data_IF_881235234738
#
_entry.id   IF_881235234738
#
_cell.length_a   1.000
_cell.length_b   1.000
_cell.length_c   1.000
_cell.angle_alpha   90.00
_cell.angle_beta   90.00
_cell.angle_gamma   90.00
#
_symmetry.space_group_name_H-M   'P 1'
#
loop_
_entity.id
_entity.type
_entity.pdbx_description
1 polymer ?
#
# COMPACT_ATOMS: atom_id res chain seq x y z
N UNK A 1 -16.16 -28.05 32.17
CA UNK A 1 -16.65 -27.21 30.53
C UNK A 1 -15.52 -25.56 30.41
N UNK A 2 -16.01 -24.77 31.23
CA UNK A 2 -15.20 -23.53 30.95
C UNK A 2 -13.79 -23.79 30.78
N UNK A 3 -13.07 -24.23 31.62
CA UNK A 3 -11.93 -24.54 31.09
C UNK A 3 -11.38 -25.40 30.44
N UNK A 4 -12.05 -26.43 29.65
CA UNK A 4 -11.64 -26.93 28.68
C UNK A 4 -12.24 -26.01 27.33
N UNK A 5 -13.19 -24.80 27.16
CA UNK A 5 -13.01 -24.05 26.02
C UNK A 5 -12.47 -22.74 26.30
N UNK A 6 -11.27 -22.67 27.55
CA UNK A 6 -10.37 -21.80 27.72
C UNK A 6 -9.03 -21.66 27.32
N UNK A 7 -8.85 -23.53 27.05
CA UNK A 7 -7.61 -23.95 26.42
C UNK A 7 -7.70 -23.96 24.91
N UNK A 8 -8.51 -24.35 24.17
CA UNK A 8 -9.35 -24.75 23.14
C UNK A 8 -9.05 -22.79 22.11
N UNK A 9 -9.25 -22.08 22.78
CA UNK A 9 -9.33 -20.79 22.64
C UNK A 9 -8.01 -19.82 22.41
N UNK A 10 -7.20 -20.50 23.78
CA UNK A 10 -6.03 -20.26 24.16
C UNK A 10 -5.17 -21.05 23.33
N UNK A 11 -5.18 -22.04 22.72
CA UNK A 11 -4.14 -22.68 21.30
C UNK A 11 -4.54 -22.24 19.89
N UNK A 12 -5.95 -21.85 20.23
CA UNK A 12 -6.23 -21.18 18.61
C UNK A 12 -5.81 -20.01 18.40
N UNK A 13 -5.67 -19.05 19.49
CA UNK A 13 -4.93 -17.71 19.40
C UNK A 13 -3.46 -17.97 19.04
N UNK A 14 -3.17 -18.63 19.76
CA UNK A 14 -1.37 -19.26 19.45
C UNK A 14 -1.17 -19.20 18.14
N UNK A 15 -1.92 -20.46 17.66
CA UNK A 15 -1.91 -20.55 16.08
C UNK A 15 -2.35 -18.93 15.07
N UNK A 16 -3.44 -18.72 15.58
CA UNK A 16 -3.62 -17.31 14.64
C UNK A 16 -2.27 -16.63 15.06
N UNK A 17 -2.06 -16.25 16.15
CA UNK A 17 -0.83 -15.28 16.61
C UNK A 17 0.35 -15.26 15.99
N UNK A 18 0.81 -16.94 15.02
CA UNK A 18 1.77 -17.46 14.48
C UNK A 18 2.01 -16.95 12.94
N UNK A 19 0.51 -17.04 12.31
CA UNK A 19 0.46 -16.36 10.98
C UNK A 19 0.06 -14.90 10.78
N UNK A 20 0.29 -14.37 11.95
CA UNK A 20 -0.60 -12.48 11.95
C UNK A 20 0.75 -11.92 10.78
N UNK A 21 1.90 -12.27 10.10
CA UNK A 21 3.39 -11.98 9.87
C UNK A 21 3.11 -12.41 8.30
N UNK A 22 2.35 -13.08 7.99
CA UNK A 22 1.60 -13.82 6.51
C UNK A 22 0.90 -12.63 6.13
N UNK A 23 -0.33 -12.04 6.66
CA UNK A 23 -1.13 -10.78 6.26
C UNK A 23 -0.56 -9.68 5.30
N UNK A 24 0.78 -9.07 5.87
CA UNK A 24 1.43 -7.89 5.56
C UNK A 24 2.38 -8.46 4.44
N UNK A 25 2.86 -9.73 4.19
CA UNK A 25 3.48 -10.16 3.00
C UNK A 25 2.58 -10.81 1.89
N UNK A 26 1.63 -11.19 2.20
CA UNK A 26 0.55 -11.91 1.01
C UNK A 26 0.33 -10.06 0.29
N UNK A 27 -0.51 -9.21 0.91
CA UNK A 27 -0.34 -8.15 0.67
C UNK A 27 0.56 -6.84 -0.18
N UNK A 28 1.61 -7.55 0.26
CA UNK A 28 3.02 -6.71 -0.03
C UNK A 28 3.15 -7.14 -1.61
N UNK A 29 3.34 -9.00 -1.33
CA UNK A 29 3.59 -9.34 -2.73
C UNK A 29 2.37 -9.07 -3.78
N UNK A 30 1.32 -9.08 -3.46
CA UNK A 30 -0.39 -8.64 -4.35
C UNK A 30 0.05 -7.39 -5.05
N UNK A 31 -0.28 -6.41 -4.09
CA UNK A 31 -0.27 -4.90 -4.55
C UNK A 31 1.09 -4.31 -4.39
N UNK A 32 2.45 -4.84 -4.12
CA UNK A 32 3.50 -4.77 -4.88
C UNK A 32 3.82 -4.53 -6.53
N UNK A 33 3.27 -5.90 -6.78
CA UNK A 33 3.33 -6.67 -7.84
C UNK A 33 2.31 -5.79 -8.81
N UNK A 34 1.41 -5.42 -8.13
CA UNK A 34 0.28 -4.57 -8.88
C UNK A 34 0.49 -2.99 -9.31
N UNK A 35 1.14 -2.44 -8.31
CA UNK A 35 1.65 -1.28 -8.67
C UNK A 35 3.06 -1.26 -9.29
N UNK A 36 3.83 -1.75 -9.26
CA UNK A 36 5.20 -2.30 -9.81
C UNK A 36 4.97 -2.47 -11.47
N UNK A 37 3.89 -2.85 -12.11
CA UNK A 37 3.28 -3.08 -13.32
C UNK A 37 2.76 -1.77 -13.84
N UNK A 38 1.43 -1.46 -13.18
CA UNK A 38 1.23 -0.28 -13.31
C UNK A 38 1.63 1.11 -13.39
N UNK A 39 2.97 0.85 -12.51
CA UNK A 39 3.94 2.20 -12.87
C UNK A 39 4.66 1.90 -14.40
N UNK A 40 5.01 0.60 -14.07
CA UNK A 40 5.96 0.24 -15.64
C UNK A 40 5.40 0.54 -16.99
N UNK A 41 3.81 0.19 -17.11
CA UNK A 41 2.89 1.14 -18.19
C UNK A 41 3.18 2.11 -18.77
N UNK A 42 2.93 2.74 -17.12
CA UNK A 42 2.92 4.39 -17.44
C UNK A 42 4.09 4.51 -17.85
N UNK A 43 4.85 4.56 -17.38
CA UNK A 43 6.37 4.52 -18.04
C UNK A 43 6.52 4.57 -19.36
N UNK A 44 6.43 2.89 -19.75
CA UNK A 44 6.42 3.01 -21.14
C UNK A 44 6.07 3.58 -22.08
N UNK A 45 4.79 4.49 -21.86
CA UNK A 45 3.70 4.93 -22.63
C UNK A 45 4.03 6.40 -22.07
N UNK A 46 4.20 6.95 -21.93
CA UNK A 46 4.28 8.37 -20.51
C UNK A 46 3.77 9.26 -21.08
N UNK A 47 4.06 9.92 -22.45
CA UNK A 47 3.40 10.63 -23.63
C UNK A 47 1.68 10.19 -23.67
N UNK A 48 1.02 8.98 -23.57
CA UNK A 48 -0.04 8.43 -23.78
C UNK A 48 -0.71 8.48 -22.52
N UNK A 49 0.13 8.33 -21.47
CA UNK A 49 -0.70 9.00 -20.40
C UNK A 49 -0.62 10.60 -19.64
N UNK A 50 0.58 10.90 -20.08
CA UNK A 50 0.51 12.59 -20.04
C UNK A 50 -0.56 13.38 -20.99
N UNK A 51 -1.19 12.64 -21.76
CA UNK A 51 -2.47 13.24 -22.45
C UNK A 51 -3.50 13.42 -21.98
N UNK A 52 -3.23 12.00 -21.23
CA UNK A 52 -4.87 12.08 -20.14
C UNK A 52 -4.85 13.15 -19.32
N UNK A 53 -3.81 13.02 -18.87
CA UNK A 53 -3.76 14.73 -17.78
C UNK A 53 -4.12 15.82 -18.37
N UNK A 54 -3.66 16.37 -19.60
CA UNK A 54 -4.22 17.67 -20.51
C UNK A 54 -6.23 17.04 -20.70
N UNK A 55 -6.45 15.98 -20.66
CA UNK A 55 -7.75 16.11 -20.98
C UNK A 55 -8.54 16.03 -19.47
N UNK A 56 -7.87 16.01 -18.15
CA UNK A 56 -8.49 16.20 -17.30
C UNK A 56 -8.26 17.66 -16.93
N UNK A 57 -7.31 18.56 -17.43
CA UNK A 57 -7.09 19.45 -17.13
C UNK A 57 -6.34 19.86 -15.90
N UNK A 58 -5.62 18.96 -15.48
CA UNK A 58 -4.23 19.05 -14.60
C UNK A 58 -3.57 19.71 -15.53
N UNK A 59 -2.12 20.89 -14.35
CA UNK A 59 -1.29 21.92 -14.73
C UNK A 59 0.05 20.80 -14.90
N UNK A 60 0.68 21.13 -15.79
CA UNK A 60 1.97 20.55 -16.23
C UNK A 60 2.06 19.26 -16.46
N UNK A 61 1.18 18.89 -17.25
CA UNK A 61 0.66 17.17 -17.44
C UNK A 61 1.57 16.09 -17.47
N UNK A 62 2.84 16.38 -18.44
CA UNK A 62 3.98 15.99 -18.78
C UNK A 62 4.98 15.51 -16.94
N UNK A 63 4.76 16.60 -16.44
CA UNK A 63 5.57 16.42 -15.17
C UNK A 63 4.93 15.43 -13.62
N UNK A 64 3.70 15.98 -14.04
CA UNK A 64 2.55 15.23 -12.86
C UNK A 64 2.69 13.96 -13.35
N UNK A 65 2.24 13.54 -14.74
CA UNK A 65 2.07 12.38 -15.23
C UNK A 65 3.56 11.34 -15.13
N UNK A 66 4.61 12.05 -15.04
CA UNK A 66 5.60 11.14 -14.58
C UNK A 66 5.95 11.03 -13.31
N UNK A 67 5.30 11.80 -12.62
CA UNK A 67 5.78 12.20 -11.05
C UNK A 67 5.29 10.72 -10.41
N UNK A 68 3.73 10.52 -11.15
CA UNK A 68 2.95 9.46 -10.41
C UNK A 68 3.30 8.69 -10.89
N UNK A 69 3.61 8.19 -12.16
CA UNK A 69 4.10 6.90 -12.82
C UNK A 69 5.41 6.26 -12.13
N UNK A 70 6.50 7.29 -11.73
CA UNK A 70 7.40 6.72 -10.75
C UNK A 70 7.45 6.35 -9.32
N UNK A 71 6.11 7.20 -8.99
CA UNK A 71 5.87 6.97 -7.26
C UNK A 71 5.14 5.59 -7.38
N UNK A 72 4.40 5.52 -8.40
CA UNK A 72 3.50 3.79 -8.22
C UNK A 72 4.71 2.92 -8.72
N UNK A 73 5.99 3.11 -9.68
CA UNK A 73 6.87 2.20 -10.12
C UNK A 73 7.87 1.76 -8.94
N UNK A 74 8.08 2.74 -8.54
CA UNK A 74 9.09 2.55 -7.06
C UNK A 74 8.50 2.36 -6.06
N UNK A 75 7.30 2.72 -5.77
CA UNK A 75 6.65 2.82 -4.84
C UNK A 75 6.22 1.29 -4.99
N UNK A 76 5.51 0.79 -5.62
CA UNK A 76 5.67 -0.99 -6.42
C UNK A 76 6.19 -1.50 -5.96
N UNK A 77 7.94 -1.55 -6.68
CA UNK A 77 8.85 -2.11 -6.50
C UNK A 77 9.49 -2.37 -4.48
N UNK A 78 9.52 -1.09 -3.51
CA UNK A 78 9.59 -0.96 -2.40
C UNK A 78 8.53 -1.47 -1.64
N UNK A 79 7.31 -1.53 -1.59
CA UNK A 79 6.61 -2.36 -1.37
C UNK A 79 6.53 -4.35 -1.50
N UNK A 80 7.08 -4.37 -2.63
CA UNK A 80 6.36 -6.00 -2.67
C UNK A 80 7.85 -6.42 -2.05
N UNK A 81 9.76 -5.54 -2.09
CA UNK A 81 10.29 -6.21 -1.27
C UNK A 81 10.15 -6.46 0.09
N UNK A 82 9.40 -5.39 0.66
CA UNK A 82 9.39 -4.55 1.95
C UNK A 82 10.71 -4.02 2.67
N UNK A 83 10.85 -2.91 1.88
CA UNK A 83 11.74 -2.08 2.05
C UNK A 83 11.01 -0.48 2.50
N UNK A 84 11.80 0.06 3.38
CA UNK A 84 10.68 1.52 3.60
C UNK A 84 9.44 1.40 3.44
N UNK A 85 8.49 0.32 3.70
CA UNK A 85 7.18 -0.15 3.66
C UNK A 85 6.69 1.21 3.99
N UNK A 86 6.79 1.83 4.77
CA UNK A 86 5.90 2.79 5.72
C UNK A 86 6.10 4.11 4.93
N UNK A 87 7.58 4.22 5.38
CA UNK A 87 7.82 5.59 4.11
C UNK A 87 7.23 5.39 2.80
N UNK A 88 7.15 4.37 2.18
CA UNK A 88 6.60 4.37 1.29
C UNK A 88 4.74 4.29 0.86
N UNK A 89 4.38 3.94 1.95
CA UNK A 89 2.95 4.22 1.49
C UNK A 89 2.48 5.33 1.80
N UNK A 90 3.01 6.55 2.30
CA UNK A 90 3.03 7.87 2.30
C UNK A 90 2.35 8.77 0.96
N UNK A 91 3.60 8.30 -0.33
CA UNK A 91 3.67 8.82 -1.98
C UNK A 91 2.54 8.42 -2.26
N UNK A 92 2.32 6.87 -1.57
CA UNK A 92 1.28 5.70 -2.82
C UNK A 92 -0.26 6.67 -2.10
N UNK A 93 -0.26 6.93 -0.50
CA UNK A 93 -1.71 7.80 -0.49
C UNK A 93 -1.58 8.54 -0.65
N UNK A 94 -0.98 9.89 -1.01
CA UNK A 94 -0.97 10.96 -1.62
C UNK A 94 -1.21 11.02 -3.24
N UNK A 95 -1.00 10.05 -3.43
CA UNK A 95 -0.90 9.29 -5.33
C UNK A 95 -2.41 9.51 -5.40
N UNK A 96 -3.11 8.78 -4.54
CA UNK A 96 -4.53 8.18 -4.89
C UNK A 96 -5.44 8.80 -4.18
N UNK A 97 -5.26 9.94 -3.55
CA UNK A 97 -5.69 10.89 -2.94
C UNK A 97 -5.92 12.28 -3.95
N UNK A 98 -4.96 12.51 -4.91
CA UNK A 98 -4.42 13.23 -5.95
C UNK A 98 -5.77 12.80 -6.97
N UNK A 99 -5.70 11.82 -7.29
CA UNK A 99 -6.28 11.31 -8.28
C UNK A 99 -8.00 10.88 -7.97
N UNK A 100 -8.28 10.98 -7.05
CA UNK A 100 -9.74 11.01 -6.09
C UNK A 100 -10.01 13.16 -6.71
N UNK A 101 -9.36 13.66 -5.74
CA UNK A 101 -9.56 15.01 -6.10
C UNK A 101 -9.43 16.05 -7.58
N UNK A 102 -8.83 15.14 -8.18
CA UNK A 102 -8.68 15.68 -9.71
C UNK A 102 -9.05 15.65 -10.64
N UNK A 103 -9.68 13.77 -10.96
CA UNK A 103 -10.29 12.92 -11.80
C UNK A 103 -11.36 12.46 -11.12
N UNK A 104 -11.36 11.51 -10.24
CA UNK A 104 -12.93 10.48 -10.15
C UNK A 104 -13.52 11.50 -9.34
N UNK A 105 -13.63 12.53 -8.34
CA UNK A 105 -14.49 13.06 -7.62
C UNK A 105 -15.51 13.46 -8.72
N UNK A 106 -15.00 13.93 -9.84
CA UNK A 106 -16.03 14.43 -11.05
C UNK A 106 -17.50 13.55 -10.98
N UNK A 107 -16.98 12.07 -10.87
CA UNK A 107 -18.12 11.06 -11.44
C UNK A 107 -18.89 10.65 -9.96
N UNK A 108 -18.37 11.06 -9.05
CA UNK A 108 -19.14 10.76 -7.53
C UNK A 108 -20.39 11.50 -7.24
N UNK A 109 -21.38 10.82 -7.34
CA UNK A 109 -23.10 11.51 -7.14
C UNK A 109 -23.34 11.22 -5.40
N UNK A 110 -22.62 10.69 -4.96
CA UNK A 110 -23.38 9.76 -3.49
C UNK A 110 -22.31 9.19 -2.51
N UNK A 111 -22.75 8.99 -1.56
CA UNK A 111 -21.61 8.11 -0.39
C UNK A 111 -21.38 7.14 -0.71
N UNK A 112 -21.86 6.29 -1.42
CA UNK A 112 -21.85 5.22 -1.72
C UNK A 112 -21.12 5.00 -3.04
N UNK A 113 -21.05 5.79 -4.01
CA UNK A 113 -20.18 5.37 -5.11
C UNK A 113 -18.75 6.75 -4.54
N UNK A 114 -18.80 7.14 -3.31
CA UNK A 114 -17.14 7.49 -2.88
C UNK A 114 -16.54 6.30 -2.59
N UNK A 115 -17.25 5.11 -1.62
CA UNK A 115 -16.81 3.99 -0.70
C UNK A 115 -16.70 3.29 -2.29
N UNK A 116 -17.18 3.28 -2.42
CA UNK A 116 -16.58 2.12 -3.92
C UNK A 116 -15.76 2.24 -4.85
N UNK A 117 -15.23 3.64 -4.79
CA UNK A 117 -14.10 3.98 -5.68
C UNK A 117 -12.64 3.16 -5.60
N UNK A 118 -11.70 1.95 -6.12
CA UNK A 118 -10.71 1.94 -6.26
C UNK A 118 -9.73 2.12 -5.55
N UNK A 119 -9.93 3.66 -5.76
CA UNK A 119 -8.65 4.35 -4.81
C UNK A 119 -8.70 4.43 -3.56
N UNK A 120 -10.38 4.49 -2.96
CA UNK A 120 -11.04 4.76 -1.35
C UNK A 120 -9.98 3.46 -1.20
N UNK A 121 -10.08 1.77 -1.76
CA UNK A 121 -9.79 0.79 -1.19
C UNK A 121 -8.30 1.17 -1.32
N UNK A 122 -7.56 1.01 -2.11
CA UNK A 122 -6.12 1.55 -2.02
C UNK A 122 -5.20 2.19 -0.91
N UNK A 123 -6.07 3.02 -0.64
CA UNK A 123 -5.41 4.04 0.42
C UNK A 123 -5.72 3.84 1.71
N UNK A 124 -6.81 2.61 1.65
CA UNK A 124 -7.04 1.68 2.90
C UNK A 124 -5.85 1.13 3.12
N UNK A 125 -5.22 0.41 1.71
CA UNK A 125 -4.31 -0.89 1.99
C UNK A 125 -3.05 -0.34 2.60
N UNK A 126 -2.71 0.82 1.74
CA UNK A 126 -1.68 1.61 2.64
C UNK A 126 -1.55 2.14 3.86
N UNK A 127 -2.52 2.97 4.06
CA UNK A 127 -2.71 2.92 5.26
C UNK A 127 -2.46 1.87 6.68
N UNK A 128 -3.43 0.85 6.24
CA UNK A 128 -3.20 -0.17 7.02
C UNK A 128 -1.49 -0.56 6.86
N UNK A 129 -0.87 -1.00 5.81
CA UNK A 129 0.79 -0.94 5.49
C UNK A 129 1.46 0.20 6.45
N UNK A 130 0.98 1.13 6.41
CA UNK A 130 1.63 2.04 6.94
C UNK A 130 1.46 2.25 8.38
N UNK A 131 0.48 1.66 9.63
CA UNK A 131 0.46 1.13 10.73
C UNK A 131 0.65 -0.47 10.89
N UNK A 132 0.61 -1.03 10.62
CA UNK A 132 1.20 -2.50 10.65
C UNK A 132 2.47 -2.43 10.42
N UNK A 133 3.17 -1.86 9.06
CA UNK A 133 4.28 -2.26 8.90
C UNK A 133 4.36 -3.61 7.86
N UNK A 134 6.00 -3.64 7.39
CA UNK A 134 6.64 -5.13 6.23
C UNK A 134 6.21 -6.05 6.52
N UNK A 135 6.01 -6.33 8.54
CA UNK A 135 5.38 -8.05 8.78
C UNK A 135 7.35 -8.23 9.12
N UNK A 136 7.46 -9.30 9.32
CA UNK A 136 8.97 -10.13 9.72
C UNK A 136 9.21 -11.10 8.60
N UNK A 137 8.65 -10.83 6.69
CA UNK A 137 8.87 -11.58 5.53
C UNK A 137 9.63 -10.06 5.19
N UNK A 138 10.51 -9.47 5.53
CA UNK A 138 10.81 -7.81 4.54
C UNK A 138 12.17 -7.86 4.41
N UNK A 139 12.46 -6.87 3.72
CA UNK A 139 13.71 -6.29 3.88
C UNK A 139 14.04 -5.23 5.23
N UNK A 140 13.15 -4.63 5.21
CA UNK A 140 13.00 -3.82 6.86
C UNK A 140 13.39 -4.75 8.01
N UNK A 141 13.29 -6.08 7.99
CA UNK A 141 13.16 -6.69 9.05
C UNK A 141 14.38 -6.89 9.34
N UNK A 142 15.24 -7.74 7.90
CA UNK A 142 16.49 -7.88 7.82
C UNK A 142 17.61 -6.49 8.24
N UNK A 143 17.46 -5.69 7.71
CA UNK A 143 18.07 -4.33 8.00
C UNK A 143 17.80 -4.45 9.27
N UNK A 144 17.09 -3.59 9.97
CA UNK A 144 16.87 -3.75 11.39
C UNK A 144 18.08 -4.73 12.25
N UNK A 145 17.75 -6.06 11.89
CA UNK A 145 18.51 -7.01 12.48
C UNK A 145 19.86 -7.02 12.27
N UNK A 146 20.27 -6.48 10.94
CA UNK A 146 21.49 -6.33 10.64
C UNK A 146 22.27 -5.17 11.28
N UNK A 147 21.89 -3.93 11.08
CA UNK A 147 21.75 -2.74 12.25
C UNK A 147 21.65 -2.99 13.61
N UNK A 148 21.94 -3.73 14.53
CA UNK A 148 21.40 -4.04 15.52
C UNK A 148 21.07 -3.19 16.32
N UNK A 149 19.50 -2.55 15.63
CA UNK A 149 18.77 -1.90 16.05
C UNK A 149 17.22 -2.30 17.16
N UNK A 150 17.28 -2.13 18.25
CA UNK A 150 16.37 -2.70 19.19
C UNK A 150 14.95 -2.22 18.82
N UNK A 151 14.22 -2.89 18.60
CA UNK A 151 12.65 -3.23 18.29
C UNK A 151 12.46 -2.21 19.75
N UNK A 152 11.81 -0.95 19.35
CA UNK A 152 10.92 -1.00 20.68
C UNK A 152 9.89 -1.63 20.57
N UNK A 153 9.69 -3.01 21.50
CA UNK A 153 8.43 -3.45 21.90
C UNK A 153 7.44 -3.10 21.78
N UNK A 154 6.36 -3.45 20.51
CA UNK A 154 4.70 -2.94 20.04
C UNK A 154 4.55 -3.77 21.25
N UNK A 155 3.83 -2.13 22.34
CA UNK A 155 3.46 -2.80 23.12
C UNK A 155 1.73 -3.68 22.52
N UNK A 156 1.66 -4.38 22.82
CA UNK A 156 0.38 -5.62 22.43
C UNK A 156 0.39 -6.34 23.51
#
# INVERSE_FOLDING_TARGET
MQATIAKLCGAALRILNRWTDIGPLVVRIAFGYFWFETGLAKIQNLDGFANRFVEWGIPFPHFNAALSAWTELIGGALIFLGLFTRLTAVPMIINMIVAIALVVIKNVGSIDDFVELDEVVYILIFFWLLMAGPGRYSLDHLLVRALGIERVPSGR
#
